data_IF_644993796224
#
_entry.id   IF_644993796224
#
_cell.length_a   1.000
_cell.length_b   1.000
_cell.length_c   1.000
_cell.angle_alpha   90.00
_cell.angle_beta   90.00
_cell.angle_gamma   90.00
#
_symmetry.space_group_name_H-M   'P 1'
#
loop_
_entity.id
_entity.type
_entity.pdbx_description
1 polymer ?
#
# COMPACT_ATOMS: atom_id res chain seq x y z
N UNK A 1 19.04 21.30 8.20
CA UNK A 1 17.61 20.81 8.66
C UNK A 1 17.32 19.37 8.65
N UNK A 2 17.31 18.28 9.91
CA UNK A 2 16.85 16.76 9.63
C UNK A 2 15.93 16.76 9.75
N UNK A 3 15.37 15.76 9.20
CA UNK A 3 14.20 15.00 9.92
C UNK A 3 14.41 14.30 11.28
N UNK A 4 13.71 14.27 12.39
CA UNK A 4 13.98 13.33 13.41
C UNK A 4 13.40 11.84 13.12
N UNK A 5 12.19 12.13 12.38
CA UNK A 5 11.32 10.92 12.07
C UNK A 5 12.00 9.59 11.02
N UNK A 6 12.46 10.27 10.12
CA UNK A 6 13.10 9.57 8.81
C UNK A 6 14.56 9.91 8.31
N UNK A 7 15.27 10.85 9.12
CA UNK A 7 16.55 11.28 8.89
C UNK A 7 17.14 11.58 7.66
N UNK A 8 15.96 12.05 7.30
CA UNK A 8 16.08 12.81 5.83
C UNK A 8 16.89 13.98 6.15
N UNK A 9 17.69 14.60 5.41
CA UNK A 9 18.64 15.55 5.19
C UNK A 9 17.90 16.31 4.38
N UNK A 10 17.16 18.02 4.57
CA UNK A 10 16.26 18.56 3.84
C UNK A 10 17.57 19.27 2.58
N UNK A 11 17.08 19.02 1.17
CA UNK A 11 17.65 20.06 0.19
C UNK A 11 17.61 21.62 0.53
N UNK A 12 18.46 22.20 0.23
CA UNK A 12 18.44 23.12 0.31
C UNK A 12 17.25 24.43 -0.21
N UNK A 13 16.74 23.98 -0.90
CA UNK A 13 15.51 24.34 -1.55
C UNK A 13 14.11 24.57 -0.13
N UNK A 14 14.30 22.87 0.02
CA UNK A 14 13.31 22.74 0.99
C UNK A 14 13.56 23.27 2.41
N UNK A 15 15.27 23.45 2.75
CA UNK A 15 15.19 24.24 4.07
C UNK A 15 15.26 26.03 3.69
N UNK A 16 15.23 26.45 2.43
CA UNK A 16 14.85 27.72 2.41
C UNK A 16 13.34 27.66 2.57
N UNK A 17 12.78 27.34 2.07
CA UNK A 17 11.41 27.27 1.66
C UNK A 17 10.81 27.36 3.66
N UNK A 18 10.76 26.36 4.36
CA UNK A 18 10.90 26.19 5.43
C UNK A 18 11.37 27.46 6.40
N UNK A 19 12.40 28.29 6.29
CA UNK A 19 12.17 28.69 7.11
C UNK A 19 11.92 30.30 7.04
N UNK A 20 11.49 30.72 5.38
CA UNK A 20 10.55 31.74 4.99
C UNK A 20 9.29 31.59 5.25
N UNK A 21 8.82 29.99 5.88
CA UNK A 21 7.65 30.08 5.99
C UNK A 21 7.02 30.97 6.63
N UNK A 22 7.52 31.45 7.93
CA UNK A 22 6.58 32.95 8.53
C UNK A 22 6.82 33.99 8.07
N UNK A 23 7.63 34.25 7.28
CA UNK A 23 7.43 35.69 6.33
C UNK A 23 6.40 35.36 5.46
N UNK A 24 6.40 34.10 4.75
CA UNK A 24 4.83 33.96 3.63
C UNK A 24 3.58 33.94 4.46
N UNK A 25 3.49 33.41 5.38
CA UNK A 25 2.45 33.33 6.42
C UNK A 25 1.97 35.03 6.55
N UNK A 26 2.39 35.41 7.50
CA UNK A 26 2.35 37.18 7.39
C UNK A 26 1.95 37.85 6.25
N UNK A 27 2.95 38.15 4.82
CA UNK A 27 2.30 38.17 4.02
C UNK A 27 1.05 37.98 3.42
N UNK A 28 0.76 36.60 3.71
CA UNK A 28 -0.71 35.87 3.43
C UNK A 28 -1.64 36.33 4.29
N UNK A 29 -1.49 36.93 5.63
CA UNK A 29 -2.23 37.49 6.66
C UNK A 29 -2.71 38.87 5.86
N UNK A 30 -1.73 39.73 6.10
CA UNK A 30 -1.97 41.12 5.86
C UNK A 30 -2.81 41.18 4.42
N UNK A 31 -2.64 40.48 3.29
CA UNK A 31 -3.14 40.57 1.98
C UNK A 31 -4.55 40.16 2.59
N UNK A 32 -5.16 39.30 3.26
CA UNK A 32 -6.40 38.94 3.93
C UNK A 32 -7.18 39.62 4.24
N UNK A 33 -6.14 40.15 5.14
CA UNK A 33 -7.03 41.25 6.31
C UNK A 33 -7.02 42.94 4.88
N UNK A 34 -6.56 43.21 4.17
CA UNK A 34 -6.33 44.20 3.14
C UNK A 34 -7.81 44.12 1.87
N UNK A 35 -7.92 42.59 1.62
CA UNK A 35 -8.54 42.17 0.39
C UNK A 35 -10.27 41.82 0.93
N UNK A 36 -10.60 41.64 2.47
CA UNK A 36 -11.60 41.41 2.90
C UNK A 36 -12.24 42.14 4.12
N UNK A 37 -11.21 42.57 4.55
CA UNK A 37 -11.83 43.41 5.95
C UNK A 37 -11.61 44.70 5.83
N UNK A 38 -10.75 45.56 4.99
CA UNK A 38 -10.39 46.68 4.65
C UNK A 38 -11.24 47.57 3.30
N UNK A 39 -10.62 46.52 2.46
CA UNK A 39 -11.18 47.07 1.19
C UNK A 39 -12.60 46.54 0.13
N UNK A 40 -12.95 45.04 1.31
CA UNK A 40 -14.48 44.17 0.90
C UNK A 40 -14.10 44.28 -0.96
N UNK A 41 -12.82 43.83 -0.91
CA UNK A 41 -12.78 43.44 -2.67
C UNK A 41 -12.99 42.02 -2.83
N UNK A 42 -13.20 41.02 -2.08
CA UNK A 42 -13.32 39.65 -1.78
C UNK A 42 -14.71 39.29 -0.84
N UNK A 43 -15.62 38.85 -0.55
CA UNK A 43 -16.58 38.05 0.50
C UNK A 43 -15.46 37.66 1.50
N UNK A 44 -15.89 37.96 2.95
CA UNK A 44 -15.48 37.34 4.00
C UNK A 44 -15.49 35.56 3.54
N UNK A 45 -16.54 35.15 2.93
CA UNK A 45 -16.82 33.77 2.82
C UNK A 45 -16.22 32.97 1.48
N UNK A 46 -15.57 33.60 0.89
CA UNK A 46 -14.75 33.48 -0.06
C UNK A 46 -13.67 32.23 -0.13
N UNK A 47 -13.57 31.53 -0.74
CA UNK A 47 -12.23 30.47 -0.26
C UNK A 47 -10.83 31.20 -0.62
N UNK A 48 -10.21 30.64 0.11
CA UNK A 48 -9.14 30.97 0.37
C UNK A 48 -8.07 29.89 -0.45
N UNK A 49 -6.88 30.68 -0.70
CA UNK A 49 -5.44 29.84 -1.55
C UNK A 49 -5.03 29.58 -0.55
N UNK A 50 -4.54 28.15 -0.62
CA UNK A 50 -3.36 27.54 0.24
C UNK A 50 -2.37 27.89 -0.66
N UNK A 51 -1.60 27.96 0.67
CA UNK A 51 -0.16 28.63 0.05
C UNK A 51 0.97 26.79 0.31
N UNK A 52 1.39 26.14 -0.93
CA UNK A 52 2.00 25.50 -1.26
C UNK A 52 3.63 25.41 -0.96
N UNK A 53 3.40 25.06 0.52
CA UNK A 53 5.20 25.11 0.92
C UNK A 53 5.20 24.00 1.09
N UNK A 54 6.82 23.75 0.60
CA UNK A 54 7.50 22.53 0.10
C UNK A 54 8.11 22.09 1.66
N UNK A 55 7.30 20.28 2.07
CA UNK A 55 8.14 20.09 3.16
C UNK A 55 8.45 19.18 2.90
N UNK A 56 9.59 17.88 4.41
CA UNK A 56 10.37 16.85 3.99
C UNK A 56 9.45 15.67 3.11
N UNK A 57 8.02 15.83 3.31
CA UNK A 57 7.59 14.99 2.63
C UNK A 57 7.45 15.12 1.19
N UNK A 58 7.43 16.28 0.34
CA UNK A 58 8.02 16.26 -0.64
C UNK A 58 9.00 16.09 -1.53
N UNK A 59 10.20 15.82 -0.48
CA UNK A 59 11.41 15.59 -0.49
C UNK A 59 11.56 13.93 -0.92
N UNK A 60 10.76 12.98 -0.49
CA UNK A 60 10.30 11.51 -0.57
C UNK A 60 9.63 11.67 -1.89
N UNK A 61 9.77 11.44 -3.05
CA UNK A 61 9.54 10.91 -4.22
C UNK A 61 8.99 9.37 -3.48
N UNK A 62 7.61 9.58 -2.74
CA UNK A 62 6.89 8.37 -2.83
C UNK A 62 6.46 7.71 -4.06
N UNK A 63 7.25 6.84 -4.53
CA UNK A 63 6.80 5.58 -5.65
C UNK A 63 5.42 5.16 -5.59
N UNK A 64 4.95 6.38 -5.52
CA UNK A 64 3.08 5.50 -6.03
C UNK A 64 3.33 3.94 -6.06
N UNK A 65 2.91 3.31 -4.80
CA UNK A 65 3.04 1.78 -4.86
C UNK A 65 1.81 1.51 -5.82
N UNK A 66 2.32 0.75 -6.96
CA UNK A 66 1.77 1.17 -8.53
C UNK A 66 0.41 -0.17 -8.17
N UNK A 67 -1.13 0.12 -8.59
CA UNK A 67 -1.51 -0.75 -7.63
C UNK A 67 -2.06 -2.12 -8.91
N UNK A 68 -0.89 -1.46 -10.03
CA UNK A 68 -0.52 -2.57 -11.07
C UNK A 68 -0.14 -4.19 -10.74
N UNK A 69 0.10 -3.82 -9.87
CA UNK A 69 0.65 -5.30 -8.89
C UNK A 69 -0.52 -5.94 -9.00
N UNK A 70 -1.84 -5.23 -8.13
CA UNK A 70 -3.07 -6.18 -7.32
C UNK A 70 -3.84 -5.99 -8.94
N UNK A 71 -4.27 -5.69 -9.36
CA UNK A 71 -5.00 -5.83 -10.90
C UNK A 71 -4.38 -6.59 -11.26
N UNK A 72 -2.96 -7.50 -11.73
CA UNK A 72 -2.50 -8.25 -12.26
C UNK A 72 -2.85 -9.54 -11.53
N UNK A 73 -2.99 -9.87 -10.14
CA UNK A 73 -2.86 -10.89 -9.40
C UNK A 73 -4.27 -10.90 -9.68
N UNK A 74 -5.19 -10.19 -9.33
CA UNK A 74 -7.07 -10.31 -9.87
C UNK A 74 -7.11 -11.02 -11.02
N UNK A 75 -6.36 -10.44 -12.08
CA UNK A 75 -6.56 -11.20 -13.33
C UNK A 75 -6.27 -12.36 -13.75
N UNK A 76 -5.23 -12.46 -12.76
CA UNK A 76 -4.54 -14.04 -12.68
C UNK A 76 -5.65 -14.85 -12.08
N UNK A 77 -6.16 -14.80 -10.95
CA UNK A 77 -7.35 -15.48 -10.30
C UNK A 77 -8.24 -15.23 -10.66
N UNK A 78 -9.19 -14.32 -11.93
CA UNK A 78 -10.09 -15.02 -12.43
C UNK A 78 -10.11 -15.77 -13.66
N UNK A 79 -8.32 -15.74 -14.57
CA UNK A 79 -8.83 -16.58 -15.45
C UNK A 79 -7.89 -17.87 -14.42
N UNK A 80 -7.61 -18.22 -13.65
CA UNK A 80 -7.41 -19.75 -12.87
C UNK A 80 -8.77 -20.01 -12.64
N UNK A 81 -9.87 -19.33 -11.29
CA UNK A 81 -11.59 -19.71 -11.63
C UNK A 81 -12.18 -20.14 -12.63
N UNK A 82 -12.12 -19.49 -13.79
CA UNK A 82 -13.05 -20.15 -15.01
C UNK A 82 -12.11 -21.44 -15.44
N UNK A 83 -10.92 -21.52 -15.69
CA UNK A 83 -10.28 -22.67 -16.21
C UNK A 83 -11.06 -24.05 -15.15
N UNK A 84 -10.82 -23.57 -13.88
CA UNK A 84 -11.44 -24.46 -12.76
C UNK A 84 -13.21 -25.01 -13.06
N UNK A 85 -13.94 -23.58 -13.29
CA UNK A 85 -15.13 -23.64 -13.44
C UNK A 85 -15.77 -25.06 -14.73
N UNK A 86 -15.19 -24.41 -15.60
CA UNK A 86 -15.25 -25.23 -16.91
C UNK A 86 -14.59 -26.87 -16.80
N UNK A 87 -13.89 -26.96 -16.10
CA UNK A 87 -13.00 -28.34 -15.31
C UNK A 87 -13.62 -28.97 -14.92
N UNK A 88 -14.45 -28.07 -13.48
CA UNK A 88 -14.93 -29.04 -12.85
C UNK A 88 -16.60 -29.48 -13.65
N UNK A 89 -17.24 -28.62 -14.46
CA UNK A 89 -18.05 -29.24 -15.05
C UNK A 89 -17.88 -30.20 -16.48
N UNK A 90 -16.80 -30.35 -16.72
CA UNK A 90 -16.55 -31.20 -17.58
C UNK A 90 -16.24 -32.49 -17.23
N UNK A 91 -15.52 -32.77 -15.72
CA UNK A 91 -14.72 -33.93 -15.42
C UNK A 91 -15.68 -34.50 -13.95
N UNK A 92 -16.85 -33.33 -13.97
CA UNK A 92 -17.30 -33.85 -12.45
C UNK A 92 -16.26 -33.73 -11.37
N UNK A 93 -15.63 -32.68 -11.46
CA UNK A 93 -15.14 -32.54 -9.70
C UNK A 93 -15.63 -31.72 -9.48
N UNK A 94 -15.80 -31.92 -7.88
CA UNK A 94 -16.80 -31.19 -7.05
C UNK A 94 -15.43 -30.42 -6.77
N UNK A 95 -15.75 -28.89 -7.15
CA UNK A 95 -14.95 -27.92 -7.05
C UNK A 95 -14.64 -27.43 -5.45
N UNK A 96 -15.65 -27.44 -4.69
CA UNK A 96 -15.98 -27.42 -3.38
C UNK A 96 -14.64 -28.31 -2.46
N UNK A 97 -14.79 -29.08 -2.86
CA UNK A 97 -13.44 -30.33 -2.16
C UNK A 97 -12.56 -29.66 -2.82
N UNK A 98 -12.42 -29.50 -3.91
CA UNK A 98 -11.31 -29.03 -4.13
C UNK A 98 -10.45 -27.63 -3.85
N UNK A 99 -11.11 -26.76 -3.41
CA UNK A 99 -11.01 -25.34 -3.09
C UNK A 99 -11.01 -25.40 -1.36
N UNK A 100 -10.60 -26.55 -0.62
CA UNK A 100 -10.42 -27.03 0.51
C UNK A 100 -9.06 -26.74 0.62
N UNK A 101 -8.42 -27.10 -0.07
CA UNK A 101 -6.98 -27.14 -0.05
C UNK A 101 -5.92 -26.25 -1.30
N UNK A 102 -5.08 -26.21 -0.39
CA UNK A 102 -4.15 -25.10 -0.91
C UNK A 102 -3.87 -25.45 -2.51
N UNK A 103 -4.21 -24.68 -3.66
CA UNK A 103 -4.16 -24.82 -4.47
C UNK A 103 -2.50 -24.10 -5.24
N UNK A 104 -1.96 -23.52 -4.55
CA UNK A 104 -0.65 -23.23 -4.40
C UNK A 104 0.87 -23.75 -3.67
N UNK A 105 1.50 -24.14 -4.10
CA UNK A 105 2.33 -24.58 -3.45
C UNK A 105 3.11 -24.33 -2.02
N UNK A 106 2.05 -23.49 -1.77
CA UNK A 106 2.30 -22.62 -0.46
C UNK A 106 1.23 -22.27 0.31
N UNK A 107 0.34 -22.58 1.46
CA UNK A 107 -0.87 -22.44 1.52
C UNK A 107 -0.94 -20.55 1.62
N UNK A 108 -2.18 -20.18 1.43
CA UNK A 108 -1.96 -18.65 1.47
C UNK A 108 -1.44 -18.08 2.92
N UNK A 109 -2.17 -18.25 3.93
CA UNK A 109 -1.47 -17.56 5.10
C UNK A 109 -0.05 -17.69 5.17
N UNK A 110 0.56 -18.23 4.34
CA UNK A 110 2.21 -18.58 4.65
C UNK A 110 2.79 -17.75 3.19
N UNK A 111 1.75 -17.53 2.42
CA UNK A 111 2.23 -17.23 0.58
C UNK A 111 2.01 -15.55 0.86
N UNK A 112 3.32 -14.95 0.42
CA UNK A 112 3.04 -14.22 -0.12
C UNK A 112 2.42 -13.27 -1.19
N UNK A 113 2.18 -12.00 -1.81
CA UNK A 113 0.84 -11.76 -2.86
C UNK A 113 1.41 -12.62 -4.25
N UNK A 114 2.71 -12.83 -4.39
CA UNK A 114 3.39 -13.48 -5.38
C UNK A 114 2.99 -15.39 -5.30
N UNK A 115 3.12 -15.95 -4.60
CA UNK A 115 3.14 -17.17 -4.17
C UNK A 115 4.14 -17.53 -3.58
N UNK A 116 5.00 -16.96 -3.43
CA UNK A 116 6.88 -16.90 -2.44
C UNK A 116 6.24 -17.52 -1.79
N UNK A 117 6.89 -18.26 -0.34
CA UNK A 117 7.10 -17.84 1.16
C UNK A 117 6.96 -16.37 1.27
N UNK A 118 6.30 -16.01 2.65
CA UNK A 118 6.22 -15.17 3.17
C UNK A 118 7.45 -14.66 4.23
N UNK A 119 8.22 -13.82 3.66
CA UNK A 119 9.90 -13.32 4.31
C UNK A 119 9.71 -12.79 5.78
N UNK A 120 8.12 -12.15 6.14
CA UNK A 120 7.78 -11.63 7.05
C UNK A 120 7.93 -12.99 8.87
N UNK A 121 7.59 -11.98 9.85
CA UNK A 121 7.50 -12.80 10.68
C UNK A 121 6.40 -14.46 10.47
N UNK A 122 5.83 -14.16 9.62
CA UNK A 122 4.89 -15.18 9.69
C UNK A 122 5.84 -16.67 8.88
N UNK A 123 6.94 -16.25 7.93
CA UNK A 123 7.64 -17.60 8.49
C UNK A 123 8.73 -18.21 9.26
N UNK A 124 8.56 -17.27 10.35
CA UNK A 124 8.68 -18.46 11.46
C UNK A 124 8.06 -19.72 12.00
N UNK A 125 6.55 -19.29 11.44
CA UNK A 125 5.57 -20.05 12.23
C UNK A 125 5.81 -21.66 11.06
N UNK A 126 6.09 -20.82 9.21
CA UNK A 126 7.30 -22.96 9.29
C UNK A 126 7.52 -23.57 9.53
N UNK A 127 8.71 -22.59 9.83
CA UNK A 127 9.41 -23.38 10.46
C UNK A 127 9.33 -23.91 11.94
N UNK A 128 8.12 -23.34 12.97
CA UNK A 128 7.91 -23.74 14.09
C UNK A 128 7.06 -24.87 13.20
N UNK A 129 6.17 -24.75 13.09
CA UNK A 129 5.38 -26.13 12.12
C UNK A 129 6.35 -27.44 11.48
N UNK A 130 7.13 -26.98 10.47
CA UNK A 130 7.88 -28.17 10.15
C UNK A 130 8.99 -29.03 11.58
N UNK A 131 9.53 -28.11 12.43
CA UNK A 131 9.92 -28.63 13.91
C UNK A 131 8.57 -29.47 14.52
N UNK A 132 7.36 -29.11 14.61
CA UNK A 132 6.47 -29.98 15.29
C UNK A 132 6.12 -31.11 14.38
N UNK A 133 6.11 -31.17 13.18
CA UNK A 133 5.13 -32.18 12.30
C UNK A 133 6.41 -33.18 11.92
N UNK A 134 7.26 -34.16 12.93
CA UNK A 134 8.23 -35.22 12.24
C UNK A 134 7.79 -35.99 11.29
N UNK A 135 6.55 -36.23 11.33
CA UNK A 135 5.70 -37.64 10.87
C UNK A 135 4.65 -37.31 9.78
N UNK A 136 4.23 -35.91 8.97
CA UNK A 136 3.65 -36.02 8.22
C UNK A 136 3.84 -36.05 6.60
N UNK A 137 4.75 -36.87 6.16
CA UNK A 137 4.97 -37.52 4.91
C UNK A 137 4.61 -39.05 5.39
N UNK A 138 3.50 -39.85 5.40
CA UNK A 138 2.96 -40.23 4.20
C UNK A 138 1.39 -40.80 4.34
N UNK A 139 0.44 -40.24 3.74
CA UNK A 139 -0.71 -41.72 4.05
C UNK A 139 -2.03 -41.19 3.21
N UNK A 140 -2.01 -42.03 2.15
CA UNK A 140 -3.37 -42.47 1.64
C UNK A 140 -3.83 -41.18 0.24
N UNK A 141 -3.09 -41.39 -1.01
CA UNK A 141 -4.22 -40.67 -2.27
C UNK A 141 -5.36 -41.36 -2.51
N UNK A 142 -6.75 -40.44 -2.57
CA UNK A 142 -7.50 -41.46 -2.69
C UNK A 142 -7.51 -42.25 -3.95
N UNK A 143 -7.72 -42.98 -4.17
CA UNK A 143 -8.03 -43.79 -5.60
C UNK A 143 -8.89 -43.65 -6.04
#
# INVERSE_FOLDING_TARGET
MTSISSGVVASDEISADLMSAEEVDEVALNNYIEERLTSDKKKYHDPIKQVKSKTFSSQLKMKAKTQSGKEVILQSDRKLFSRLLIIGQQRSIDLKEVLRYSLGPVSYPLASANGSIAKTNKAALLHLIENSCKNCTEDGMPK
#
